data_IF_187905909644
#
_entry.id   IF_187905909644
#
_cell.length_a   1.000
_cell.length_b   1.000
_cell.length_c   1.000
_cell.angle_alpha   90.00
_cell.angle_beta   90.00
_cell.angle_gamma   90.00
#
_symmetry.space_group_name_H-M   'P 1'
#
loop_
_entity.id
_entity.type
_entity.pdbx_description
1 polymer ?
#
# COMPACT_ATOMS: atom_id res chain seq x y z
N UNK A 1 8.51 -25.85 5.08
CA UNK A 1 7.90 -24.91 4.66
C UNK A 1 8.67 -23.06 5.08
N UNK A 2 8.52 -22.72 4.40
CA UNK A 2 8.87 -21.12 4.23
C UNK A 2 7.90 -19.87 4.70
N UNK A 3 8.41 -18.85 5.32
CA UNK A 3 7.16 -17.58 5.43
C UNK A 3 8.39 -16.28 5.10
N UNK A 4 8.03 -15.50 4.34
CA UNK A 4 8.63 -14.14 4.17
C UNK A 4 7.40 -13.34 4.32
N UNK A 5 7.79 -12.36 5.50
CA UNK A 5 7.41 -11.32 5.45
C UNK A 5 7.59 -10.17 6.14
N UNK A 6 6.85 -8.80 5.41
CA UNK A 6 7.48 -7.39 5.74
C UNK A 6 6.82 -6.94 7.23
N UNK A 7 7.93 -6.54 8.12
CA UNK A 7 7.36 -6.08 8.77
C UNK A 7 8.37 -4.60 9.30
N UNK A 8 7.74 -3.82 10.49
CA UNK A 8 9.16 -2.71 10.95
C UNK A 8 9.30 -1.62 9.82
N UNK A 9 8.24 -1.34 8.76
CA UNK A 9 8.21 -0.40 7.70
C UNK A 9 8.80 0.87 8.66
N UNK A 10 9.34 1.69 7.94
CA UNK A 10 10.15 3.28 8.43
C UNK A 10 10.17 3.94 7.80
N UNK A 11 8.95 4.80 7.47
CA UNK A 11 8.69 6.04 6.42
C UNK A 11 10.34 7.03 6.35
N UNK A 12 10.18 7.56 7.48
CA UNK A 12 11.57 8.42 8.25
C UNK A 12 12.67 8.01 6.98
N UNK A 13 12.76 6.49 7.66
CA UNK A 13 14.03 5.90 7.45
C UNK A 13 14.16 5.56 5.64
N UNK A 14 12.74 4.98 4.77
CA UNK A 14 12.34 4.94 3.83
C UNK A 14 13.19 3.24 3.93
N UNK A 15 13.10 2.29 5.20
CA UNK A 15 12.96 0.74 4.93
C UNK A 15 12.22 0.16 5.69
N UNK A 16 12.48 -0.75 4.95
CA UNK A 16 11.34 -2.32 5.28
C UNK A 16 12.27 -3.16 6.04
N UNK A 17 11.89 -4.16 7.21
CA UNK A 17 12.82 -5.67 7.44
C UNK A 17 11.55 -6.33 6.83
N UNK A 18 12.69 -7.12 5.74
CA UNK A 18 12.38 -8.55 5.31
C UNK A 18 12.70 -9.59 6.75
N UNK A 19 11.64 -10.48 6.88
CA UNK A 19 11.70 -11.36 8.04
C UNK A 19 11.41 -12.45 7.15
N UNK A 20 12.32 -13.58 7.45
CA UNK A 20 12.55 -14.88 6.84
C UNK A 20 12.22 -16.01 8.33
N UNK A 21 11.46 -16.84 8.24
CA UNK A 21 11.13 -18.02 8.82
C UNK A 21 11.13 -19.73 7.76
N UNK A 22 12.30 -20.05 8.00
CA UNK A 22 12.81 -21.51 7.33
C UNK A 22 12.67 -22.74 7.59
N UNK A 23 12.08 -23.57 7.64
CA UNK A 23 11.91 -24.94 8.13
C UNK A 23 12.19 -26.22 6.77
N UNK A 24 13.73 -26.36 6.94
CA UNK A 24 13.77 -27.80 5.83
C UNK A 24 13.48 -28.75 6.20
N UNK A 25 13.38 -29.88 4.82
CA UNK A 25 12.73 -31.31 5.51
C UNK A 25 13.84 -31.60 6.45
N UNK A 26 14.73 -31.91 5.90
CA UNK A 26 15.95 -32.39 6.82
C UNK A 26 17.51 -31.46 7.66
N UNK A 27 17.68 -31.19 8.80
CA UNK A 27 18.71 -30.62 9.37
C UNK A 27 19.32 -31.20 10.82
N UNK A 28 20.13 -30.84 11.24
CA UNK A 28 21.11 -31.27 12.14
C UNK A 28 21.00 -29.87 12.99
N UNK A 29 21.35 -29.78 14.24
CA UNK A 29 21.92 -28.93 15.39
C UNK A 29 23.29 -27.86 14.46
N UNK A 30 24.31 -28.50 13.68
CA UNK A 30 25.35 -28.40 13.26
C UNK A 30 25.08 -27.54 11.46
N UNK A 31 23.70 -27.39 11.32
CA UNK A 31 23.25 -26.70 10.31
C UNK A 31 23.58 -25.60 9.83
N UNK A 32 24.18 -24.85 9.13
CA UNK A 32 24.26 -23.72 8.80
C UNK A 32 23.27 -23.18 7.70
N UNK A 33 22.57 -21.95 7.56
CA UNK A 33 21.82 -21.79 6.28
C UNK A 33 22.32 -20.26 6.25
N UNK A 34 21.69 -19.73 4.88
CA UNK A 34 22.13 -17.83 4.40
C UNK A 34 20.90 -18.19 3.37
N UNK A 35 20.34 -16.88 3.66
CA UNK A 35 19.38 -16.08 2.17
C UNK A 35 20.38 -15.27 1.91
N UNK A 36 20.24 -15.42 0.28
CA UNK A 36 20.88 -14.16 -0.56
C UNK A 36 19.86 -13.62 -1.65
N UNK A 37 19.60 -12.45 -1.71
CA UNK A 37 19.01 -11.99 -2.67
C UNK A 37 19.03 -10.68 -3.11
N UNK A 38 19.03 -10.25 -4.63
CA UNK A 38 19.50 -8.84 -5.05
C UNK A 38 21.28 -9.02 -4.44
N UNK A 39 21.51 -7.41 -4.24
CA UNK A 39 23.04 -7.49 -3.07
C UNK A 39 22.83 -8.04 -1.96
N UNK A 40 22.14 -8.72 -1.30
CA UNK A 40 21.66 -8.96 0.11
C UNK A 40 22.27 -10.18 0.34
N UNK A 41 22.76 -10.25 1.26
CA UNK A 41 22.67 -11.98 2.27
C UNK A 41 22.46 -11.96 3.67
N UNK A 42 22.26 -13.12 3.96
CA UNK A 42 22.08 -12.97 5.80
C UNK A 42 22.22 -14.40 6.02
N UNK A 43 23.01 -14.76 7.00
CA UNK A 43 22.98 -16.24 7.84
C UNK A 43 21.96 -16.44 8.92
N UNK A 44 21.27 -17.12 8.47
CA UNK A 44 20.18 -17.49 9.41
C UNK A 44 20.32 -18.31 10.70
N UNK A 45 19.67 -17.73 11.39
CA UNK A 45 19.69 -18.51 12.99
C UNK A 45 18.98 -19.33 13.64
N UNK A 46 19.25 -20.98 13.62
CA UNK A 46 18.13 -21.48 14.33
C UNK A 46 17.91 -21.51 15.56
N UNK A 47 16.51 -21.35 15.64
CA UNK A 47 15.90 -21.44 16.62
C UNK A 47 14.25 -22.09 16.51
N UNK A 48 14.22 -23.15 18.03
CA UNK A 48 12.91 -23.79 17.64
C UNK A 48 12.80 -25.08 16.63
N UNK A 49 13.65 -25.11 15.62
CA UNK A 49 13.54 -25.67 14.29
C UNK A 49 13.33 -24.93 13.72
N UNK A 50 13.71 -23.64 13.11
CA UNK A 50 13.00 -23.20 12.45
C UNK A 50 14.90 -22.31 11.83
N UNK A 51 14.98 -21.93 11.05
CA UNK A 51 16.04 -21.16 10.78
C UNK A 51 15.55 -19.56 10.57
N UNK A 52 15.44 -18.53 10.72
CA UNK A 52 15.08 -16.83 11.08
C UNK A 52 16.28 -16.01 10.96
N UNK A 53 15.66 -15.05 10.02
CA UNK A 53 16.40 -13.86 9.82
C UNK A 53 15.61 -13.08 9.54
N UNK A 54 15.87 -11.67 9.29
CA UNK A 54 15.45 -10.41 9.64
C UNK A 54 16.69 -9.22 8.82
N UNK A 55 16.44 -9.04 7.51
CA UNK A 55 17.30 -7.49 6.81
C UNK A 55 16.09 -6.58 6.54
N UNK A 56 17.26 -6.03 6.41
CA UNK A 56 16.39 -4.34 6.51
C UNK A 56 17.06 -3.60 5.28
N UNK A 57 15.97 -3.36 4.18
CA UNK A 57 15.77 -3.02 2.60
C UNK A 57 15.61 -1.85 2.64
N UNK A 58 15.81 -0.90 1.84
CA UNK A 58 14.95 0.27 0.79
C UNK A 58 13.17 -0.35 0.57
N UNK A 59 12.42 0.40 1.12
CA UNK A 59 10.97 -0.12 0.90
C UNK A 59 10.63 0.04 -0.08
N UNK A 60 11.34 1.12 -1.23
CA UNK A 60 11.15 0.88 -2.72
C UNK A 60 11.89 -0.28 -3.73
N UNK A 61 12.23 -1.06 -3.06
CA UNK A 61 12.87 -2.17 -3.76
C UNK A 61 11.94 -3.63 -3.05
N UNK A 62 11.88 -4.25 -4.10
CA UNK A 62 11.02 -5.71 -4.19
C UNK A 62 11.80 -6.77 -4.73
N UNK A 63 11.79 -7.57 -4.58
CA UNK A 63 12.56 -8.66 -4.64
C UNK A 63 11.48 -9.97 -4.32
N UNK A 64 11.76 -10.40 -5.68
CA UNK A 64 10.87 -11.90 -6.06
C UNK A 64 11.75 -12.68 -5.96
N UNK A 65 12.37 -13.33 -6.50
CA UNK A 65 13.87 -14.42 -5.95
C UNK A 65 14.69 -14.38 -4.67
N UNK A 66 14.96 -15.41 -4.13
CA UNK A 66 15.20 -15.52 -2.89
C UNK A 66 16.35 -16.99 -2.97
N UNK A 67 17.99 -17.21 -2.97
CA UNK A 67 18.46 -17.98 -2.61
C UNK A 67 18.92 -18.51 -1.24
N UNK A 68 18.43 -19.55 -0.81
CA UNK A 68 18.21 -20.43 0.35
C UNK A 68 19.82 -21.17 0.34
N UNK A 69 20.64 -21.41 0.90
CA UNK A 69 21.81 -22.25 1.09
C UNK A 69 21.61 -23.02 2.46
N UNK A 70 22.10 -24.39 2.94
CA UNK A 70 21.77 -24.74 3.71
C UNK A 70 23.34 -25.83 3.97
N UNK A 71 24.10 -25.73 4.75
CA UNK A 71 24.88 -26.59 4.77
C UNK A 71 24.76 -27.46 6.04
N UNK A 72 25.24 -28.81 5.98
CA UNK A 72 25.43 -29.93 6.94
C UNK A 72 26.73 -30.96 6.55
N UNK A 73 27.06 -30.98 7.98
CA UNK A 73 28.12 -31.88 7.67
C UNK A 73 29.54 -31.67 6.46
N UNK A 74 29.47 -30.15 5.74
CA UNK A 74 30.67 -30.16 4.63
C UNK A 74 29.31 -30.66 3.37
N UNK A 75 28.36 -30.83 3.60
CA UNK A 75 27.62 -30.86 2.32
C UNK A 75 26.46 -29.94 2.34
N UNK A 76 26.37 -29.15 0.87
CA UNK A 76 25.85 -28.19 0.24
C UNK A 76 24.23 -28.43 -0.63
N UNK A 77 23.76 -27.90 -0.08
CA UNK A 77 22.21 -27.72 -0.74
C UNK A 77 21.76 -26.57 -0.71
N UNK A 78 21.30 -25.63 -2.08
CA UNK A 78 20.58 -24.77 -2.48
C UNK A 78 19.27 -24.93 -2.99
N UNK A 79 18.60 -23.66 -2.74
CA UNK A 79 17.42 -23.65 -3.30
C UNK A 79 16.67 -22.38 -3.60
N UNK A 80 16.72 -22.08 -5.17
CA UNK A 80 15.65 -20.79 -5.40
C UNK A 80 14.35 -20.49 -5.02
N UNK A 81 13.68 -19.82 -4.60
CA UNK A 81 12.30 -18.98 -4.35
C UNK A 81 11.48 -17.89 -5.07
N UNK A 82 11.04 -18.21 -6.06
CA UNK A 82 10.18 -16.92 -6.67
C UNK A 82 9.25 -16.58 -5.69
N UNK A 83 9.21 -15.62 -5.04
CA UNK A 83 8.51 -15.18 -4.12
C UNK A 83 7.20 -15.38 -4.81
N UNK A 84 6.78 -14.76 -6.03
CA UNK A 84 5.72 -14.59 -6.83
C UNK A 84 4.88 -16.28 -6.49
N UNK A 85 5.25 -17.49 -6.71
CA UNK A 85 4.81 -18.39 -6.65
C UNK A 85 4.33 -18.92 -5.19
N UNK A 86 4.26 -17.75 -4.30
CA UNK A 86 4.16 -18.72 -2.77
C UNK A 86 2.90 -17.69 -2.09
N UNK A 87 1.81 -18.07 -1.99
CA UNK A 87 0.40 -17.18 -1.52
C UNK A 87 0.92 -16.58 -0.37
N UNK A 88 1.84 -16.88 0.38
CA UNK A 88 2.18 -16.22 1.95
C UNK A 88 3.11 -15.61 1.97
N UNK A 89 3.60 -14.92 0.51
CA UNK A 89 4.53 -13.52 0.10
C UNK A 89 3.89 -12.63 -0.02
N UNK A 90 3.74 -11.53 1.35
CA UNK A 90 3.41 -9.92 0.94
C UNK A 90 4.31 -9.28 0.96
N UNK A 91 4.81 -8.76 -0.55
CA UNK A 91 5.50 -7.67 -0.75
C UNK A 91 4.71 -6.68 -0.24
N UNK A 92 5.71 -5.59 0.05
CA UNK A 92 5.53 -3.93 -0.07
C UNK A 92 4.47 -3.65 -1.12
N UNK A 93 4.72 -3.74 -2.31
CA UNK A 93 3.71 -2.85 -3.22
C UNK A 93 2.51 -3.70 -3.34
N UNK A 94 2.22 -4.63 -3.06
CA UNK A 94 0.61 -5.58 -2.66
C UNK A 94 -0.56 -4.27 -1.66
N UNK A 95 0.00 -3.34 -1.01
CA UNK A 95 -0.48 -2.37 -0.07
C UNK A 95 -1.56 -2.39 -1.09
N UNK A 96 -1.75 -1.53 -2.39
CA UNK A 96 -2.44 -0.68 -2.83
C UNK A 96 -3.51 -2.43 -3.27
N UNK A 97 -3.51 -3.57 -3.64
CA UNK A 97 -4.65 -4.68 -3.62
C UNK A 97 -4.95 -4.59 -2.01
N UNK A 98 -4.33 -4.68 -1.10
CA UNK A 98 -5.25 -4.64 0.38
C UNK A 98 -6.17 -3.19 0.12
N UNK A 99 -6.11 -2.15 -0.20
CA UNK A 99 -6.29 -0.93 0.19
C UNK A 99 -7.37 -0.89 -0.90
N UNK A 100 -7.42 -1.45 -1.94
CA UNK A 100 -8.87 -1.66 -3.04
C UNK A 100 -9.82 -2.92 -2.04
N UNK A 101 -9.23 -4.22 -1.63
CA UNK A 101 -9.93 -4.90 -1.17
C UNK A 101 -11.03 -4.19 0.42
N UNK A 102 -10.33 -3.22 0.97
CA UNK A 102 -10.85 -2.83 1.64
C UNK A 102 -11.19 -1.73 1.87
N UNK A 103 -11.27 -1.03 0.52
CA UNK A 103 -12.27 0.34 0.40
C UNK A 103 -13.47 0.15 -0.13
N UNK A 104 -14.55 0.49 0.16
CA UNK A 104 -16.19 0.59 -0.38
C UNK A 104 -16.38 2.02 -0.66
N UNK A 105 -16.68 1.74 -2.28
CA UNK A 105 -17.42 3.16 -2.23
C UNK A 105 -18.95 2.83 -2.94
N UNK A 106 -20.22 3.19 -2.05
CA UNK A 106 -21.23 3.09 -2.61
C UNK A 106 -21.15 4.68 -3.79
N UNK A 107 -21.10 4.34 -4.65
CA UNK A 107 -21.60 5.73 -5.38
C UNK A 107 -23.05 5.94 -6.15
N UNK A 108 -23.51 6.86 -4.86
CA UNK A 108 -24.54 7.87 -5.23
C UNK A 108 -24.20 9.11 -6.03
N UNK A 109 -23.46 8.87 -6.65
CA UNK A 109 -23.45 10.55 -7.44
C UNK A 109 -24.38 10.62 -8.50
N UNK A 110 -25.54 10.97 -8.54
CA UNK A 110 -26.18 11.83 -9.39
C UNK A 110 -25.56 13.18 -9.85
N UNK A 111 -24.91 13.10 -10.93
CA UNK A 111 -24.64 14.58 -11.75
C UNK A 111 -25.67 15.09 -11.36
N UNK A 112 -25.77 16.39 -10.28
CA UNK A 112 -26.39 17.38 -10.57
C UNK A 112 -26.14 18.25 -11.46
N UNK A 113 -26.63 19.08 -12.46
CA UNK A 113 -26.29 20.03 -13.32
C UNK A 113 -26.44 21.60 -12.84
N UNK A 114 -25.67 21.39 -11.63
CA UNK A 114 -25.71 22.73 -11.34
C UNK A 114 -23.98 23.59 -10.74
N UNK A 115 -23.48 23.47 -12.25
CA UNK A 115 -22.51 25.07 -11.88
C UNK A 115 -23.57 26.22 -12.42
N UNK A 116 -23.54 26.69 -11.42
CA UNK A 116 -23.72 28.25 -10.93
C UNK A 116 -22.91 29.09 -11.00
N UNK A 117 -22.34 30.09 -11.25
CA UNK A 117 -21.52 31.15 -11.43
C UNK A 117 -19.82 31.04 -11.27
N UNK A 118 -20.08 29.77 -12.48
CA UNK A 118 -18.53 29.32 -12.37
C UNK A 118 -18.20 28.64 -11.20
N UNK A 119 -18.66 28.00 -10.48
CA UNK A 119 -19.01 26.95 -9.02
C UNK A 119 -19.62 26.05 -9.57
N UNK A 120 -19.31 24.63 -8.70
CA UNK A 120 -19.75 23.29 -9.15
C UNK A 120 -19.72 23.13 -7.55
N UNK A 121 -20.22 21.70 -6.85
CA UNK A 121 -20.56 21.05 -5.75
C UNK A 121 -20.79 20.14 -6.23
N UNK A 122 -19.35 19.51 -5.75
CA UNK A 122 -18.89 17.96 -5.81
C UNK A 122 -19.18 16.93 -4.45
N UNK A 123 -19.81 16.03 -4.48
CA UNK A 123 -20.43 15.57 -3.16
C UNK A 123 -19.95 13.74 -3.49
N UNK A 124 -19.74 13.52 -2.48
CA UNK A 124 -19.77 11.88 -2.21
C UNK A 124 -20.06 11.14 -1.11
N UNK A 125 -20.79 10.00 -0.99
CA UNK A 125 -21.49 9.82 0.20
C UNK A 125 -20.99 8.59 0.31
N UNK A 126 -21.63 8.29 1.94
CA UNK A 126 -21.60 6.36 2.15
C UNK A 126 -20.20 5.48 1.88
N UNK A 127 -18.76 6.54 1.88
CA UNK A 127 -17.85 5.71 1.56
C UNK A 127 -17.32 5.17 3.18
N UNK A 128 -17.32 3.99 2.73
CA UNK A 128 -16.73 3.01 3.90
C UNK A 128 -14.92 2.91 3.67
N UNK A 129 -14.77 2.69 5.00
CA UNK A 129 -13.20 2.23 4.91
C UNK A 129 -12.96 1.17 6.10
N UNK A 130 -12.44 -0.21 5.40
CA UNK A 130 -12.04 -1.14 6.33
C UNK A 130 -10.73 -1.31 6.35
N UNK A 131 -9.93 -1.01 7.90
CA UNK A 131 -8.60 -0.74 7.91
C UNK A 131 -8.50 -1.45 9.72
N UNK A 132 -7.47 -2.28 9.74
CA UNK A 132 -7.19 -2.79 11.21
C UNK A 132 -6.84 -1.50 11.81
N UNK A 133 -7.88 -1.57 12.75
CA UNK A 133 -7.33 -0.05 13.75
C UNK A 133 -5.70 -0.45 14.09
N UNK A 134 -5.33 -1.73 14.61
CA UNK A 134 -3.49 -1.90 14.63
C UNK A 134 -2.65 -0.88 13.71
N UNK A 135 -3.38 -0.75 12.38
CA UNK A 135 -2.84 0.12 11.50
C UNK A 135 -2.40 1.24 10.91
N UNK A 136 -3.83 2.00 11.87
CA UNK A 136 -3.78 3.15 11.79
C UNK A 136 -2.91 4.05 13.12
N UNK A 137 -2.32 5.03 12.76
CA UNK A 137 -1.38 5.70 13.47
C UNK A 137 -2.16 6.99 14.16
N UNK A 138 -3.03 6.41 14.58
CA UNK A 138 -4.04 7.48 15.39
C UNK A 138 -4.15 8.53 14.51
N UNK A 139 -4.33 8.65 13.37
CA UNK A 139 -4.86 10.36 12.91
C UNK A 139 -6.10 9.38 12.38
N UNK A 140 -7.01 10.28 12.38
CA UNK A 140 -8.23 10.03 11.54
C UNK A 140 -8.33 9.94 9.85
N UNK A 141 -8.69 8.72 9.80
CA UNK A 141 -8.79 8.84 7.71
C UNK A 141 -9.98 9.96 7.57
N UNK A 142 -9.26 10.54 6.09
CA UNK A 142 -10.11 11.72 5.73
C UNK A 142 -10.25 11.37 4.52
N UNK A 143 -12.20 11.69 3.48
CA UNK A 143 -12.37 11.97 2.17
C UNK A 143 -11.76 13.25 2.21
N UNK A 144 -11.12 13.38 1.15
CA UNK A 144 -10.44 14.60 -0.14
C UNK A 144 -10.94 14.67 -1.25
N UNK A 145 -10.90 16.25 -1.25
CA UNK A 145 -10.95 16.62 -2.61
C UNK A 145 -9.74 17.19 -3.22
N UNK A 146 -9.13 17.18 -4.18
CA UNK A 146 -7.70 17.51 -4.92
C UNK A 146 -7.95 18.63 -6.03
N UNK A 147 -7.06 19.03 -6.03
CA UNK A 147 -6.95 19.76 -7.64
C UNK A 147 -5.47 19.86 -7.81
N UNK A 148 -4.84 19.64 -9.01
CA UNK A 148 -3.76 19.19 -9.31
C UNK A 148 -2.57 18.86 -8.24
N UNK A 149 -3.27 17.87 -7.45
CA UNK A 149 -2.31 17.45 -7.17
C UNK A 149 -2.41 17.71 -5.08
N UNK A 150 -2.99 19.12 -4.69
CA UNK A 150 -3.10 19.76 -3.72
C UNK A 150 -4.69 19.36 -3.80
N UNK A 151 -4.81 19.10 -1.89
CA UNK A 151 -5.83 19.15 -1.17
C UNK A 151 -6.57 20.30 -1.69
N UNK A 152 -7.84 20.54 -1.57
CA UNK A 152 -8.65 21.95 -1.79
C UNK A 152 -9.83 21.63 -0.64
N UNK A 153 -10.38 20.62 -0.45
CA UNK A 153 -11.52 20.00 1.00
C UNK A 153 -10.60 19.04 1.26
N UNK A 154 -10.94 18.74 2.89
CA UNK A 154 -10.79 17.48 3.71
C UNK A 154 -12.06 17.31 4.46
N UNK A 155 -12.48 16.13 4.68
CA UNK A 155 -13.53 15.92 6.09
C UNK A 155 -13.14 14.40 6.61
N UNK A 156 -13.04 14.60 7.86
CA UNK A 156 -12.53 13.89 8.75
C UNK A 156 -13.66 12.45 8.64
N UNK A 157 -13.74 11.17 8.66
CA UNK A 157 -14.49 10.13 8.51
C UNK A 157 -14.78 9.49 10.11
N UNK A 158 -15.74 9.08 10.45
CA UNK A 158 -16.04 8.59 11.70
C UNK A 158 -16.05 7.16 11.51
N UNK A 159 -15.19 6.80 13.28
CA UNK A 159 -14.95 5.40 13.54
C UNK A 159 -16.46 4.67 14.01
N UNK A 160 -16.86 3.53 13.21
CA UNK A 160 -17.93 2.73 13.94
C UNK A 160 -17.11 1.41 14.37
N UNK A 161 -17.43 0.91 16.05
CA UNK A 161 -16.87 -0.08 16.46
C UNK A 161 -17.47 -1.21 16.36
N UNK A 162 -19.00 -1.17 16.12
CA UNK A 162 -19.64 -2.26 15.94
C UNK A 162 -18.97 -3.12 14.78
N UNK A 163 -18.73 -2.45 13.61
CA UNK A 163 -18.41 -2.71 12.07
C UNK A 163 -16.93 -3.04 11.95
N UNK A 164 -16.48 -2.34 12.88
CA UNK A 164 -15.02 -2.19 12.72
C UNK A 164 -14.57 -1.39 11.55
N UNK A 165 -15.23 -0.24 11.27
CA UNK A 165 -14.86 0.48 9.83
C UNK A 165 -14.89 1.79 10.49
N UNK A 166 -14.72 2.79 9.30
CA UNK A 166 -14.86 4.28 9.22
C UNK A 166 -15.42 4.68 8.34
N UNK A 167 -16.54 5.64 7.97
CA UNK A 167 -17.51 5.78 7.18
C UNK A 167 -17.92 7.71 7.58
N UNK A 168 -17.80 7.61 6.22
CA UNK A 168 -18.47 9.29 5.73
C UNK A 168 -18.86 9.34 4.44
N UNK A 169 -18.92 10.72 4.43
CA UNK A 169 -19.68 11.46 3.03
C UNK A 169 -19.12 13.00 3.22
N UNK A 170 -18.95 13.80 1.96
CA UNK A 170 -18.17 14.78 1.65
C UNK A 170 -18.70 15.97 0.85
N UNK A 171 -19.05 16.89 1.26
CA UNK A 171 -19.46 17.78 0.02
C UNK A 171 -18.91 19.36 0.44
N UNK A 172 -18.18 19.67 -0.82
CA UNK A 172 -17.58 20.97 -0.68
C UNK A 172 -18.13 21.70 -2.07
N UNK A 173 -17.68 23.03 -2.05
CA UNK A 173 -18.33 24.31 -3.43
C UNK A 173 -16.96 24.41 -4.12
N UNK A 174 -16.47 23.87 -5.16
CA UNK A 174 -15.08 24.60 -5.72
C UNK A 174 -15.56 25.44 -6.84
N UNK A 175 -14.42 26.18 -7.50
CA UNK A 175 -14.58 26.54 -8.92
C UNK A 175 -14.48 25.88 -9.96
N UNK A 176 -15.52 26.24 -10.98
CA UNK A 176 -15.31 25.10 -12.11
C UNK A 176 -15.38 26.29 -13.82
N UNK A 177 -13.56 25.63 -14.13
CA UNK A 177 -13.41 26.18 -14.94
C UNK A 177 -13.33 24.87 -15.97
N UNK A 178 -13.98 25.49 -17.56
CA UNK A 178 -13.25 24.43 -18.34
C UNK A 178 -12.00 23.69 -18.19
N UNK A 179 -12.54 22.37 -18.24
CA UNK A 179 -11.45 21.30 -18.15
C UNK A 179 -10.49 21.37 -16.64
N UNK A 180 -11.11 22.09 -15.89
CA UNK A 180 -10.59 21.81 -14.14
C UNK A 180 -11.18 20.20 -13.64
N UNK A 181 -9.79 19.66 -13.49
CA UNK A 181 -10.49 18.37 -12.69
C UNK A 181 -9.88 18.16 -10.86
N UNK A 182 -11.39 17.49 -10.62
CA UNK A 182 -10.64 17.57 -9.22
C UNK A 182 -10.94 15.96 -9.09
N UNK A 183 -10.02 15.33 -7.86
CA UNK A 183 -10.27 14.03 -7.41
C UNK A 183 -10.53 14.17 -6.01
N UNK A 184 -11.38 12.86 -5.71
CA UNK A 184 -11.86 12.23 -4.69
C UNK A 184 -11.10 11.23 -4.07
N UNK A 185 -10.51 11.01 -2.91
CA UNK A 185 -9.93 10.28 -2.02
C UNK A 185 -10.53 10.25 -1.08
N UNK A 186 -10.53 9.06 -0.38
CA UNK A 186 -10.09 8.64 0.89
C UNK A 186 -8.42 8.62 1.05
N UNK A 187 -7.73 8.74 2.37
CA UNK A 187 -6.55 9.09 2.72
C UNK A 187 -6.91 8.32 4.33
N UNK A 188 -5.13 8.17 4.48
CA UNK A 188 -4.94 7.92 6.04
C UNK A 188 -3.81 7.01 6.55
N UNK A 189 -2.54 7.21 7.32
CA UNK A 189 -1.35 7.37 8.03
C UNK A 189 -1.45 6.34 8.55
N UNK A 190 -0.52 5.26 8.38
CA UNK A 190 -0.57 3.88 8.61
C UNK A 190 0.88 3.97 9.70
N UNK A 191 0.41 3.34 11.12
CA UNK A 191 2.02 3.15 11.88
C UNK A 191 3.33 3.32 11.03
N UNK A 192 3.44 2.76 9.86
CA UNK A 192 5.15 3.21 9.43
C UNK A 192 5.37 4.41 9.35
N UNK A 193 4.14 5.32 9.02
CA UNK A 193 4.15 6.94 8.77
C UNK A 193 3.86 7.33 7.32
N UNK A 194 3.52 6.26 6.36
CA UNK A 194 2.89 6.35 4.96
C UNK A 194 1.78 6.70 5.05
N UNK A 195 1.45 7.49 3.74
CA UNK A 195 0.05 8.28 3.68
C UNK A 195 -0.32 7.12 2.62
N UNK A 196 -1.59 6.45 2.63
CA UNK A 196 -1.94 5.87 2.14
C UNK A 196 -3.78 6.10 1.31
N UNK A 197 -3.78 6.69 -0.39
CA UNK A 197 -4.91 7.42 -0.61
C UNK A 197 -5.13 6.19 -1.79
N UNK A 198 -6.67 6.20 -1.39
CA UNK A 198 -7.52 5.33 -2.45
C UNK A 198 -8.72 6.44 -3.29
N UNK A 199 -8.53 6.49 -4.45
CA UNK A 199 -9.14 6.97 -5.28
C UNK A 199 -10.20 6.51 -5.84
N UNK A 200 -11.26 7.23 -5.22
CA UNK A 200 -12.71 7.02 -5.00
C UNK A 200 -13.35 7.51 -6.88
N UNK A 201 -13.46 8.69 -7.18
CA UNK A 201 -13.44 9.79 -8.09
C UNK A 201 -13.07 10.75 -9.14
N UNK A 202 -13.07 10.87 -9.94
CA UNK A 202 -12.23 12.17 -10.92
C UNK A 202 -13.61 12.69 -11.64
N UNK A 203 -13.16 14.07 -11.17
CA UNK A 203 -14.82 15.02 -11.62
C UNK A 203 -14.17 16.12 -12.68
N UNK A 204 -14.77 16.15 -13.61
CA UNK A 204 -14.28 17.26 -14.74
C UNK A 204 -14.89 18.29 -14.95
N UNK A 205 -14.36 19.71 -14.80
CA UNK A 205 -15.31 20.55 -15.29
C UNK A 205 -15.72 21.04 -16.75
N UNK A 206 -16.98 20.67 -17.00
CA UNK A 206 -17.53 20.70 -18.55
C UNK A 206 -18.08 22.19 -18.31
N UNK A 207 -16.73 23.58 -18.96
CA UNK A 207 -17.69 24.75 -18.47
C UNK A 207 -18.61 25.40 -19.64
N UNK A 208 -18.48 24.52 -21.19
CA UNK A 208 -19.17 24.83 -21.98
C UNK A 208 -21.06 24.52 -21.85
N UNK A 209 -20.94 23.21 -20.81
CA UNK A 209 -22.10 22.97 -21.05
C UNK A 209 -22.88 22.85 -19.69
N UNK A 210 -21.75 24.21 -18.88
CA UNK A 210 -21.98 23.74 -17.13
C UNK A 210 -22.58 22.45 -16.03
N UNK A 211 -21.90 21.82 -16.93
CA UNK A 211 -21.91 20.38 -16.28
C UNK A 211 -20.64 19.60 -15.73
N UNK A 212 -20.60 19.13 -14.56
CA UNK A 212 -19.66 18.09 -13.71
C UNK A 212 -19.55 16.75 -14.41
N UNK A 213 -18.81 16.30 -15.38
CA UNK A 213 -18.88 14.56 -15.55
C UNK A 213 -18.23 14.47 -14.29
N UNK A 214 -17.79 12.51 -13.73
CA UNK A 214 -17.59 11.81 -12.90
C UNK A 214 -16.80 10.31 -13.22
N UNK A 215 -16.04 9.92 -12.94
CA UNK A 215 -15.72 9.02 -13.56
C UNK A 215 -15.37 8.27 -12.53
N UNK A 216 -15.51 6.32 -12.12
CA UNK A 216 -15.20 6.11 -10.94
C UNK A 216 -14.04 6.01 -10.74
N UNK A 217 -12.74 5.84 -9.97
CA UNK A 217 -11.42 5.74 -10.27
C UNK A 217 -11.06 4.35 -8.83
N UNK A 218 -11.07 3.89 -9.49
CA UNK A 218 -9.99 2.35 -8.33
C UNK A 218 -8.75 2.41 -8.17
N UNK A 219 -8.17 3.56 -7.83
CA UNK A 219 -6.38 3.72 -8.18
C UNK A 219 -6.02 3.85 -6.77
N UNK A 220 -5.20 3.23 -6.07
CA UNK A 220 -4.77 3.11 -4.64
C UNK A 220 -2.74 3.89 -4.58
N UNK A 221 -2.56 4.58 -4.11
CA UNK A 221 -1.23 5.03 -4.11
C UNK A 221 -0.53 5.38 -2.50
N UNK A 222 0.41 4.77 -2.82
CA UNK A 222 1.14 5.12 -1.01
C UNK A 222 2.00 6.09 -1.29
N UNK A 223 2.13 7.18 -0.65
CA UNK A 223 3.08 8.36 -0.66
C UNK A 223 3.88 8.45 0.39
N UNK A 224 5.75 8.80 0.79
CA UNK A 224 6.45 8.73 1.49
C UNK A 224 5.91 9.98 2.58
N UNK A 225 7.20 10.22 3.54
CA UNK A 225 7.05 10.90 4.46
C UNK A 225 7.44 12.63 3.73
N UNK A 226 7.69 12.51 2.35
CA UNK A 226 7.92 13.61 1.89
C UNK A 226 7.14 14.22 0.55
N UNK A 227 6.02 13.57 1.26
CA UNK A 227 4.84 13.83 -0.22
C UNK A 227 5.10 13.41 -1.66
N UNK A 228 6.16 12.39 -1.84
CA UNK A 228 6.07 12.20 -3.11
C UNK A 228 5.69 10.46 -3.31
N UNK A 229 4.26 10.03 -3.97
CA UNK A 229 4.25 8.92 -4.28
C UNK A 229 5.24 7.80 -4.71
N UNK A 230 5.41 6.46 -4.17
CA UNK A 230 6.42 5.41 -4.15
C UNK A 230 6.30 5.02 -4.96
N UNK A 231 7.77 5.08 -5.88
CA UNK A 231 7.57 4.04 -7.16
C UNK A 231 8.67 2.65 -6.63
N UNK A 232 7.77 1.85 -7.34
CA UNK A 232 8.46 0.08 -6.57
C UNK A 232 9.50 -0.39 -7.70
N UNK A 233 10.49 -0.61 -7.24
CA UNK A 233 11.43 -0.98 -8.30
C UNK A 233 11.48 -2.68 -8.00
N UNK A 234 11.24 -3.50 -9.26
CA UNK A 234 11.68 -4.61 -9.29
C UNK A 234 13.21 -4.93 -9.45
N UNK A 235 13.86 -5.69 -8.58
CA UNK A 235 14.91 -6.45 -8.38
C UNK A 235 14.95 -7.88 -9.20
N UNK A 236 15.57 -7.97 -10.14
CA UNK A 236 15.60 -9.21 -11.01
C UNK A 236 16.52 -9.49 -10.64
N UNK A 237 17.00 -10.98 -9.86
CA UNK A 237 18.65 -11.46 -10.23
C UNK A 237 19.45 -11.74 -11.43
N UNK A 238 18.45 -11.39 -12.32
CA UNK A 238 18.71 -11.83 -13.76
C UNK A 238 20.50 -11.01 -14.13
N UNK A 239 20.45 -10.12 -13.72
CA UNK A 239 21.41 -9.12 -14.16
C UNK A 239 23.21 -9.87 -13.25
N UNK A 240 23.37 -10.97 -14.07
CA UNK A 240 24.46 -11.90 -14.20
C UNK A 240 25.46 -11.41 -15.41
N UNK A 241 26.27 -10.56 -15.43
CA UNK A 241 26.98 -10.86 -16.48
C UNK A 241 28.66 -10.23 -15.69
#
# INVERSE_FOLDING_TARGET
TLKIKFKNCNAKNKTVEIHFAVTPKEYTADTKAEVAFGKYSQKLKQKKGKFIASVTVPYEQVFTLFHFTFETNGVTKSSTINADEYSDYEDFSNWDTILQENVTCEDNYEPKEDISDGKATLEIKNLDLTVDESEVSGYTPQICFSKDGKVVYSQDMKYNAEDNQYYGSAKTTVDCNNNDTYKCFVRYIGKSGLEYRYYCNTYECEGEDNYVDSTISDAACIYGTDGKELQFNYVDDDNEE
#
